data_IF_081744472167
#
_entry.id   IF_081744472167
#
_cell.length_a   1.000
_cell.length_b   1.000
_cell.length_c   1.000
_cell.angle_alpha   90.00
_cell.angle_beta   90.00
_cell.angle_gamma   90.00
#
_symmetry.space_group_name_H-M   'P 1'
#
loop_
_entity.id
_entity.type
_entity.pdbx_description
1 polymer ?
#
# COMPACT_ATOMS: atom_id res chain seq x y z
N UNK A 1 58.17 28.04 33.36
CA UNK A 1 57.43 27.45 32.24
C UNK A 1 56.40 26.16 31.76
N UNK A 2 57.48 25.44 33.13
CA UNK A 2 56.95 24.00 33.09
C UNK A 2 55.31 23.79 33.72
N UNK A 3 55.31 24.72 34.77
CA UNK A 3 53.97 24.38 35.57
C UNK A 3 52.82 25.03 34.77
N UNK A 4 52.84 25.88 33.34
CA UNK A 4 51.91 26.34 32.82
C UNK A 4 51.42 24.94 32.26
N UNK A 5 52.08 24.09 31.67
CA UNK A 5 51.79 23.27 30.88
C UNK A 5 51.40 21.71 31.82
N UNK A 6 51.32 22.11 32.50
CA UNK A 6 50.57 20.74 33.41
C UNK A 6 49.52 21.29 34.49
N UNK A 7 48.91 22.55 34.44
CA UNK A 7 47.70 23.30 34.45
C UNK A 7 46.70 23.30 33.52
N UNK A 8 47.04 23.42 32.26
CA UNK A 8 46.63 23.18 31.11
C UNK A 8 45.72 21.36 30.80
N UNK A 9 47.15 20.91 31.33
CA UNK A 9 46.18 19.49 31.10
C UNK A 9 45.17 18.92 32.10
N UNK A 10 45.08 19.57 33.15
CA UNK A 10 44.20 19.19 34.16
C UNK A 10 43.00 19.75 34.19
N UNK A 11 42.83 21.32 33.12
CA UNK A 11 41.68 22.00 32.82
C UNK A 11 40.98 21.16 31.49
N UNK A 12 41.80 20.66 30.80
CA UNK A 12 41.53 19.81 29.38
C UNK A 12 40.47 18.70 29.78
N UNK A 13 41.00 17.98 31.28
CA UNK A 13 40.02 16.35 31.66
C UNK A 13 38.74 17.19 32.48
N UNK A 14 38.73 18.39 32.92
CA UNK A 14 37.84 18.64 33.48
C UNK A 14 36.39 18.14 33.25
N UNK A 15 35.80 18.36 31.81
CA UNK A 15 34.76 18.37 31.00
C UNK A 15 33.86 16.80 30.56
N UNK A 16 34.18 15.62 31.48
CA UNK A 16 33.56 14.40 31.20
C UNK A 16 32.71 14.39 32.73
N UNK A 17 31.60 15.73 33.01
CA UNK A 17 30.32 15.44 34.00
C UNK A 17 29.53 13.64 32.88
N UNK A 18 29.63 13.57 34.20
CA UNK A 18 28.65 12.26 33.55
C UNK A 18 27.22 12.82 33.78
N UNK A 19 25.99 13.06 32.94
CA UNK A 19 25.33 12.87 32.83
C UNK A 19 24.25 12.41 33.53
N UNK A 20 23.64 12.61 34.62
CA UNK A 20 22.80 11.86 35.79
C UNK A 20 21.40 11.83 35.80
N UNK A 21 20.56 11.39 35.12
CA UNK A 21 18.94 11.35 35.46
C UNK A 21 18.89 12.01 37.01
N UNK A 22 17.68 11.99 37.26
CA UNK A 22 16.97 12.17 38.53
C UNK A 22 15.55 12.33 38.49
N UNK A 23 14.87 10.52 38.76
CA UNK A 23 13.33 10.73 38.91
C UNK A 23 12.92 10.38 40.17
N UNK A 24 12.04 11.02 40.10
CA UNK A 24 11.34 10.47 41.32
C UNK A 24 10.34 10.75 42.08
N UNK A 25 9.20 10.76 43.09
CA UNK A 25 8.11 10.60 42.99
C UNK A 25 6.89 9.72 44.06
N UNK A 26 6.02 9.82 43.93
CA UNK A 26 5.24 9.22 45.55
C UNK A 26 4.45 8.01 45.12
N UNK A 27 4.26 7.24 45.76
CA UNK A 27 3.13 5.55 45.21
C UNK A 27 2.24 5.91 46.53
N UNK A 28 1.01 5.46 46.19
CA UNK A 28 0.19 5.42 47.19
C UNK A 28 0.46 3.99 47.49
N UNK A 29 1.11 3.99 49.43
CA UNK A 29 1.22 2.55 50.06
C UNK A 29 0.00 1.68 50.44
N UNK A 30 -1.27 2.58 50.44
CA UNK A 30 -2.51 1.82 51.08
C UNK A 30 -2.80 0.20 49.80
N UNK A 31 -2.53 0.72 48.57
CA UNK A 31 -2.95 -0.29 47.43
C UNK A 31 -1.52 -1.00 47.09
N UNK A 32 -0.65 -0.03 46.51
CA UNK A 32 0.86 -0.48 46.06
C UNK A 32 2.09 -0.76 46.99
N UNK A 33 2.01 -2.05 47.06
CA UNK A 33 3.41 -2.66 47.92
C UNK A 33 4.65 -3.31 47.46
N UNK A 34 4.47 -3.28 45.86
CA UNK A 34 5.63 -3.54 44.94
C UNK A 34 6.66 -2.54 44.70
N UNK A 35 8.05 -2.81 44.02
CA UNK A 35 8.69 -1.92 43.34
C UNK A 35 8.02 -1.05 42.65
N UNK A 36 8.91 0.26 42.40
CA UNK A 36 8.76 0.51 41.09
C UNK A 36 9.50 0.42 40.05
N UNK A 37 9.31 0.28 38.84
CA UNK A 37 9.54 0.02 37.90
C UNK A 37 10.00 0.91 36.68
N UNK A 38 10.94 1.02 36.52
CA UNK A 38 11.24 1.70 35.14
C UNK A 38 11.69 1.14 33.62
N UNK A 39 10.96 1.66 32.81
CA UNK A 39 11.39 0.70 31.66
C UNK A 39 11.50 1.67 30.36
N UNK A 40 12.29 0.96 29.15
CA UNK A 40 12.57 1.89 28.10
C UNK A 40 11.55 0.98 26.77
N UNK A 41 10.59 1.80 26.20
CA UNK A 41 9.79 1.63 25.03
C UNK A 41 10.73 1.98 23.83
N UNK A 42 10.87 0.64 23.43
CA UNK A 42 11.27 0.66 21.74
C UNK A 42 10.17 0.22 20.79
N UNK A 43 9.30 -0.29 21.40
CA UNK A 43 8.13 -0.72 20.29
C UNK A 43 6.66 0.39 20.65
N UNK A 44 6.28 1.10 19.98
CA UNK A 44 5.35 1.73 20.24
C UNK A 44 4.30 1.15 20.02
N UNK A 45 3.57 -0.09 19.40
CA UNK A 45 2.86 -1.12 19.84
C UNK A 45 2.63 -1.63 21.12
N UNK A 46 3.71 -1.42 22.40
CA UNK A 46 3.47 -1.81 23.52
C UNK A 46 3.16 -0.86 24.66
N UNK A 47 3.18 0.39 24.20
CA UNK A 47 2.90 1.83 24.48
C UNK A 47 1.80 1.28 26.06
N UNK A 48 0.96 0.33 26.12
CA UNK A 48 0.01 0.27 26.87
C UNK A 48 -0.04 -0.83 27.97
N UNK A 49 1.53 -1.74 27.56
CA UNK A 49 1.27 -3.29 27.88
C UNK A 49 2.58 -3.38 28.91
N UNK A 50 2.58 -4.02 30.10
CA UNK A 50 3.83 -4.17 30.84
C UNK A 50 4.94 -5.09 30.35
N UNK A 51 5.70 -5.02 30.27
CA UNK A 51 6.99 -5.59 29.54
C UNK A 51 8.02 -6.74 30.28
N UNK A 52 7.97 -7.34 30.65
CA UNK A 52 9.43 -7.24 31.55
C UNK A 52 10.89 -7.43 30.94
N UNK A 53 10.64 -7.62 29.88
CA UNK A 53 12.06 -7.53 29.37
C UNK A 53 12.60 -6.14 28.72
N UNK A 54 11.77 -4.93 28.73
CA UNK A 54 11.71 -3.50 28.81
C UNK A 54 12.25 -3.00 30.02
N UNK A 55 12.02 -3.48 31.12
CA UNK A 55 12.82 -2.61 32.34
C UNK A 55 14.27 -2.70 32.84
N UNK A 56 14.79 -1.50 32.52
CA UNK A 56 16.08 -0.81 32.80
C UNK A 56 16.34 -1.12 34.25
N UNK A 57 15.41 -0.69 35.21
CA UNK A 57 16.04 -0.56 36.35
C UNK A 57 14.41 -0.45 37.45
N UNK A 58 14.89 -1.14 38.76
CA UNK A 58 13.56 -1.00 40.07
C UNK A 58 14.46 -0.42 40.59
N UNK A 59 13.73 0.44 41.96
CA UNK A 59 13.40 0.68 43.22
C UNK A 59 12.29 -0.01 44.28
N UNK A 60 12.83 0.08 45.40
CA UNK A 60 12.04 0.22 46.61
C UNK A 60 11.43 1.29 47.01
N UNK A 61 9.89 0.98 47.57
CA UNK A 61 9.53 2.38 47.80
C UNK A 61 9.82 2.63 49.77
N UNK A 62 9.86 3.47 50.31
CA UNK A 62 10.40 3.81 51.61
C UNK A 62 8.36 3.47 51.94
N UNK A 63 8.66 3.62 53.38
CA UNK A 63 7.15 4.01 54.30
C UNK A 63 6.59 4.97 54.31
N UNK A 64 6.65 6.06 53.46
CA UNK A 64 6.21 7.12 53.08
C UNK A 64 5.40 7.17 51.47
N UNK A 65 5.78 6.10 50.87
CA UNK A 65 5.60 6.12 49.56
C UNK A 65 6.58 6.70 48.50
N UNK A 66 8.07 7.53 48.91
CA UNK A 66 8.76 7.90 48.36
C UNK A 66 9.93 7.18 47.41
N UNK A 67 9.86 7.05 45.84
CA UNK A 67 10.89 6.37 45.66
C UNK A 67 11.48 7.30 44.69
N UNK A 68 12.82 6.44 44.18
CA UNK A 68 13.84 7.44 43.34
C UNK A 68 14.89 6.85 42.92
N UNK A 69 15.14 7.17 41.36
CA UNK A 69 16.31 7.15 40.67
C UNK A 69 16.70 7.62 40.01
N UNK A 70 18.41 7.19 40.09
CA UNK A 70 19.22 8.04 39.92
C UNK A 70 20.65 6.53 39.43
N UNK A 71 20.76 7.28 37.97
CA UNK A 71 21.54 6.54 37.36
C UNK A 71 21.86 7.60 36.13
N UNK A 72 23.05 6.74 35.42
CA UNK A 72 23.77 7.21 33.79
C UNK A 72 23.00 6.17 32.47
N UNK A 73 22.26 5.46 32.72
CA UNK A 73 22.10 4.02 32.00
C UNK A 73 21.01 4.47 30.70
N UNK A 74 20.82 6.01 30.86
CA UNK A 74 19.31 6.49 30.16
C UNK A 74 20.15 6.88 28.67
N UNK A 75 19.45 7.24 27.28
CA UNK A 75 20.09 7.48 26.22
C UNK A 75 20.10 9.52 26.41
N UNK A 76 21.32 10.14 25.49
CA UNK A 76 21.21 11.37 25.48
C UNK A 76 20.00 12.01 24.56
N UNK A 77 19.71 11.31 24.33
CA UNK A 77 18.33 11.53 22.82
C UNK A 77 17.32 11.47 23.79
N UNK A 78 16.01 12.19 23.40
CA UNK A 78 14.73 12.06 24.20
C UNK A 78 14.06 10.03 23.36
N UNK A 79 13.63 9.81 24.71
CA UNK A 79 13.69 8.51 24.59
C UNK A 79 12.11 8.30 25.13
N UNK A 80 11.13 6.99 24.57
CA UNK A 80 9.45 7.07 25.54
C UNK A 80 10.76 5.94 26.75
N UNK A 81 9.92 6.31 28.02
CA UNK A 81 9.79 5.68 29.20
C UNK A 81 8.48 5.33 30.00
N UNK A 82 8.23 4.44 30.35
CA UNK A 82 7.29 3.97 31.15
C UNK A 82 7.64 4.11 32.96
N UNK A 83 6.84 4.50 33.64
CA UNK A 83 7.54 4.18 35.22
C UNK A 83 6.08 3.47 35.52
N UNK A 84 5.97 2.04 36.34
CA UNK A 84 4.75 1.55 36.24
C UNK A 84 4.90 0.86 37.69
N UNK A 85 4.25 0.45 38.99
CA UNK A 85 3.79 -0.45 39.52
C UNK A 85 2.60 -1.40 39.47
N UNK A 86 3.22 -2.78 40.28
CA UNK A 86 2.35 -3.97 40.10
C UNK A 86 2.35 -4.54 41.00
N UNK A 87 1.10 -5.19 40.97
CA UNK A 87 0.86 -6.29 42.27
C UNK A 87 1.16 -7.75 42.00
N UNK A 88 1.92 -7.67 40.87
CA UNK A 88 1.66 -9.54 40.25
C UNK A 88 2.92 -9.95 41.01
N UNK A 89 2.56 -11.27 41.21
CA UNK A 89 3.34 -11.47 42.12
C UNK A 89 4.42 -12.44 40.86
N UNK A 90 5.93 -12.29 41.02
CA UNK A 90 7.06 -12.58 39.79
C UNK A 90 7.82 -13.70 40.25
N UNK A 91 7.35 -14.66 40.84
CA UNK A 91 7.46 -16.11 41.46
C UNK A 91 6.27 -17.04 40.75
N UNK A 92 4.97 -16.76 40.39
CA UNK A 92 3.72 -17.05 40.14
C UNK A 92 3.51 -16.91 38.25
N UNK A 93 4.75 -16.54 37.50
CA UNK A 93 4.62 -17.41 36.04
C UNK A 93 4.39 -18.52 35.85
N UNK A 94 3.30 -19.07 35.78
CA UNK A 94 2.69 -20.57 35.62
C UNK A 94 3.03 -20.64 33.83
N UNK A 95 4.01 -21.76 33.98
CA UNK A 95 5.29 -22.45 33.00
C UNK A 95 4.21 -22.37 31.46
N UNK A 96 2.67 -21.96 31.32
CA UNK A 96 1.62 -21.76 30.37
C UNK A 96 1.02 -20.07 29.85
N UNK A 97 1.63 -19.46 30.75
CA UNK A 97 1.22 -18.14 30.43
C UNK A 97 2.05 -17.92 29.26
N UNK A 98 2.53 -17.78 27.98
CA UNK A 98 2.78 -17.15 26.81
C UNK A 98 3.02 -15.73 26.65
N UNK A 99 2.41 -15.04 27.42
CA UNK A 99 2.11 -13.42 27.29
C UNK A 99 1.91 -12.59 28.04
N UNK A 100 2.79 -13.32 29.73
CA UNK A 100 3.51 -12.49 30.45
C UNK A 100 2.36 -11.06 30.90
N UNK A 101 1.11 -10.75 30.90
CA UNK A 101 0.43 -9.45 31.14
C UNK A 101 0.04 -9.49 32.38
N UNK A 102 0.62 -8.11 33.84
CA UNK A 102 -0.28 -8.01 34.44
C UNK A 102 -1.36 -6.78 34.28
N UNK A 103 -2.73 -7.47 34.84
CA UNK A 103 -4.33 -6.44 35.14
C UNK A 103 -4.26 -5.73 36.07
N UNK A 104 -2.98 -5.42 37.22
CA UNK A 104 -3.21 -5.25 38.60
C UNK A 104 -2.09 -4.48 38.77
N UNK A 105 -2.06 -3.20 37.68
CA UNK A 105 -0.89 -2.46 37.50
C UNK A 105 -1.07 -0.89 37.15
N UNK A 106 -0.07 -0.10 37.51
CA UNK A 106 -0.68 1.97 36.99
C UNK A 106 0.79 2.03 36.61
N UNK A 107 0.82 2.84 35.59
CA UNK A 107 1.79 3.17 34.96
C UNK A 107 1.62 4.35 34.56
N UNK A 108 2.92 5.09 33.98
CA UNK A 108 2.60 6.20 32.79
C UNK A 108 4.03 6.56 32.04
N UNK A 109 2.94 6.66 31.25
CA UNK A 109 4.28 6.84 29.67
C UNK A 109 5.08 8.41 30.13
N UNK A 110 6.43 8.99 30.06
CA UNK A 110 6.73 10.31 29.26
C UNK A 110 8.06 10.02 28.40
N UNK A 111 8.80 11.35 28.44
CA UNK A 111 10.03 11.57 27.45
C UNK A 111 10.78 12.40 28.28
N UNK A 112 11.97 11.43 28.12
CA UNK A 112 13.37 11.80 28.48
C UNK A 112 14.50 11.59 27.97
N UNK A 113 15.32 12.34 28.79
CA UNK A 113 16.81 11.84 28.37
C UNK A 113 17.37 12.02 29.63
N UNK A 114 19.06 11.76 29.84
CA UNK A 114 20.14 11.34 30.77
C UNK A 114 20.11 12.49 31.57
N UNK A 115 20.06 13.72 31.01
CA UNK A 115 20.26 15.13 31.68
C UNK A 115 18.76 15.45 32.52
N UNK A 116 17.59 14.38 32.15
CA UNK A 116 16.12 15.47 32.70
C UNK A 116 16.57 14.38 34.35
N UNK A 117 15.61 15.92 35.28
CA UNK A 117 15.21 15.68 36.74
C UNK A 117 13.62 16.07 36.43
N UNK A 118 13.40 14.51 36.76
CA UNK A 118 11.41 14.25 36.58
C UNK A 118 11.06 14.29 37.97
N UNK A 119 9.94 14.70 38.51
CA UNK A 119 9.38 14.46 39.67
C UNK A 119 7.65 14.40 39.48
N UNK A 120 6.93 13.03 40.14
CA UNK A 120 5.71 12.44 39.84
C UNK A 120 4.99 12.72 41.59
N UNK A 121 4.53 13.85 41.34
CA UNK A 121 3.94 14.09 42.72
C UNK A 121 2.91 13.56 43.14
N UNK A 122 1.71 13.09 43.88
CA UNK A 122 0.31 12.74 44.02
C UNK A 122 -0.68 13.72 44.09
N UNK A 123 -1.71 13.83 43.36
CA UNK A 123 -2.68 14.51 42.87
C UNK A 123 -3.78 15.26 44.46
N UNK A 124 -4.22 15.93 44.20
CA UNK A 124 -4.98 16.24 45.75
C UNK A 124 -6.03 14.69 46.29
N UNK A 125 -6.41 13.79 45.29
CA UNK A 125 -6.85 12.43 45.82
C UNK A 125 -5.98 11.23 46.25
N UNK A 126 -5.07 11.59 46.25
CA UNK A 126 -3.86 10.71 46.02
C UNK A 126 -3.47 9.68 45.04
N UNK A 127 -3.88 10.39 44.08
CA UNK A 127 -3.79 9.98 42.60
C UNK A 127 -2.58 9.52 42.03
N UNK A 128 -1.45 8.59 41.92
CA UNK A 128 -0.28 8.44 41.14
C UNK A 128 -0.03 8.93 39.36
N UNK A 129 1.00 9.39 39.54
CA UNK A 129 0.97 9.91 37.87
C UNK A 129 0.06 10.46 37.26
N UNK A 130 -1.03 11.36 37.85
CA UNK A 130 -1.69 12.26 37.03
C UNK A 130 -0.88 13.65 36.45
N UNK A 131 -0.11 14.23 37.48
CA UNK A 131 0.71 15.32 36.92
C UNK A 131 2.54 14.67 36.89
N UNK A 132 3.06 15.97 36.38
CA UNK A 132 4.82 15.40 35.84
C UNK A 132 5.30 16.85 36.45
N UNK A 133 6.16 17.07 37.23
CA UNK A 133 7.35 18.29 37.25
C UNK A 133 9.00 18.12 36.74
N UNK A 134 8.66 18.17 35.34
CA UNK A 134 10.05 18.13 34.57
C UNK A 134 11.14 19.80 34.27
N UNK A 135 11.99 19.48 34.29
CA UNK A 135 13.37 20.17 33.42
C UNK A 135 13.23 20.03 32.01
N UNK A 136 12.47 19.02 31.37
CA UNK A 136 11.94 18.63 30.40
C UNK A 136 10.90 18.90 29.85
N UNK A 137 10.38 20.31 28.83
CA UNK A 137 9.15 20.28 28.67
C UNK A 137 7.88 19.39 27.69
N UNK A 138 8.75 18.90 27.20
CA UNK A 138 8.29 17.75 26.50
C UNK A 138 7.67 16.21 27.45
N UNK A 139 8.52 16.17 28.28
CA UNK A 139 7.68 14.91 29.42
C UNK A 139 6.35 15.25 29.73
N UNK A 140 5.74 15.83 29.63
CA UNK A 140 4.42 15.59 29.88
C UNK A 140 3.58 15.66 28.85
N UNK A 141 4.09 15.41 27.66
CA UNK A 141 3.45 15.43 26.23
C UNK A 141 2.28 14.34 26.33
N UNK A 142 2.79 13.20 26.75
CA UNK A 142 1.69 11.67 26.88
C UNK A 142 0.56 12.12 27.67
N UNK A 143 0.63 12.76 29.55
CA UNK A 143 0.16 12.46 30.15
C UNK A 143 -1.03 14.09 29.34
N UNK A 144 -0.89 14.84 28.93
CA UNK A 144 -1.89 15.74 28.16
C UNK A 144 -2.50 14.83 27.19
N UNK A 145 -2.48 13.73 26.19
CA UNK A 145 -2.64 13.22 25.05
C UNK A 145 -3.92 12.05 26.24
N UNK A 146 -3.04 11.52 27.19
CA UNK A 146 -3.92 10.30 28.34
C UNK A 146 -5.66 11.39 28.74
N UNK A 147 -5.10 12.76 29.00
CA UNK A 147 -6.19 13.71 29.56
C UNK A 147 -7.39 13.64 28.54
N UNK A 148 -6.69 14.09 27.10
CA UNK A 148 -7.39 14.21 26.26
C UNK A 148 -8.29 12.66 25.77
N UNK A 149 -7.77 11.41 25.98
CA UNK A 149 -8.50 10.49 25.65
C UNK A 149 -9.47 10.16 26.69
N UNK A 150 -9.31 10.85 28.18
CA UNK A 150 -10.47 10.54 28.97
C UNK A 150 -11.44 11.46 28.93
N UNK A 151 -11.27 13.03 28.49
CA UNK A 151 -12.25 13.50 28.00
C UNK A 151 -12.99 12.98 27.14
N UNK A 152 -12.67 12.25 25.89
CA UNK A 152 -12.84 11.54 24.63
C UNK A 152 -13.98 10.74 25.11
N UNK A 153 -13.46 9.41 26.33
CA UNK A 153 -14.23 8.52 26.83
C UNK A 153 -15.55 8.96 27.72
N UNK A 154 -15.47 10.20 28.05
CA UNK A 154 -16.28 10.93 28.96
C UNK A 154 -17.03 11.38 27.78
N UNK A 155 -16.86 12.06 26.92
CA UNK A 155 -18.18 11.85 25.82
C UNK A 155 -18.67 11.17 24.67
N UNK A 156 -18.54 9.75 25.16
CA UNK A 156 -19.28 8.61 24.75
C UNK A 156 -20.16 8.34 25.93
N UNK A 157 -19.91 8.71 26.53
CA UNK A 157 -20.83 8.23 27.90
C UNK A 157 -22.10 8.44 27.61
N UNK A 158 -22.14 9.99 27.37
CA UNK A 158 -23.47 10.89 27.44
C UNK A 158 -24.35 9.86 26.37
N UNK A 159 -24.42 9.94 24.88
CA UNK A 159 -24.95 9.05 24.21
C UNK A 159 -24.75 8.03 23.64
N UNK A 160 -25.46 6.84 24.14
CA UNK A 160 -25.67 5.17 23.72
C UNK A 160 -25.71 5.13 22.07
N UNK A 161 -26.28 6.02 21.20
CA UNK A 161 -26.53 5.86 19.80
C UNK A 161 -25.32 5.72 19.07
N UNK A 162 -25.77 4.37 18.20
CA UNK A 162 -24.60 4.05 16.72
C UNK A 162 -23.95 5.60 16.00
N UNK A 163 -25.15 6.55 15.48
CA UNK A 163 -25.09 7.62 14.64
C UNK A 163 -24.30 8.63 16.08
N UNK A 164 -24.31 8.88 17.01
CA UNK A 164 -23.66 9.42 17.95
C UNK A 164 -22.44 9.11 18.11
N UNK A 165 -21.81 7.70 18.07
CA UNK A 165 -20.61 7.34 18.24
C UNK A 165 -19.45 7.38 16.78
N UNK A 166 -20.71 7.13 16.02
CA UNK A 166 -19.58 7.81 14.33
C UNK A 166 -19.60 9.06 14.32
N UNK A 167 -20.65 9.92 14.97
CA UNK A 167 -20.25 11.07 14.70
C UNK A 167 -18.76 11.68 15.55
N UNK A 168 -18.94 11.21 16.83
CA UNK A 168 -17.50 11.28 18.07
C UNK A 168 -16.40 10.86 17.59
N UNK A 169 -16.21 9.70 16.82
CA UNK A 169 -15.07 9.00 15.87
C UNK A 169 -14.65 9.85 15.25
N UNK A 170 -15.52 10.57 14.17
CA UNK A 170 -15.04 11.24 13.19
C UNK A 170 -14.13 12.67 13.93
N UNK A 171 -15.41 13.27 14.91
CA UNK A 171 -14.42 14.53 15.29
C UNK A 171 -13.33 14.10 16.49
N UNK A 172 -13.25 13.04 17.17
CA UNK A 172 -12.15 12.82 18.18
C UNK A 172 -11.06 12.32 16.79
N UNK A 173 -11.31 11.31 16.00
CA UNK A 173 -9.98 11.14 15.30
C UNK A 173 -9.04 12.60 14.75
N UNK A 174 -10.19 13.42 14.39
CA UNK A 174 -9.41 14.57 13.82
C UNK A 174 -9.03 15.20 15.27
N UNK A 175 -9.74 15.58 16.56
CA UNK A 175 -8.98 16.07 17.59
C UNK A 175 -8.01 15.55 17.82
N UNK A 176 -7.71 14.58 17.68
CA UNK A 176 -6.12 13.61 18.56
C UNK A 176 -5.08 13.85 17.90
N UNK A 177 -5.07 13.73 16.24
CA UNK A 177 -4.23 14.49 15.10
C UNK A 177 -3.66 15.53 15.45
N UNK A 178 -4.63 16.64 15.53
CA UNK A 178 -4.88 18.02 15.19
C UNK A 178 -3.98 18.33 16.73
N UNK A 179 -4.10 17.70 18.41
CA UNK A 179 -3.73 18.18 19.58
C UNK A 179 -2.44 17.43 19.49
N UNK A 180 -1.99 15.99 18.89
CA UNK A 180 -0.74 15.89 18.73
C UNK A 180 0.22 16.72 17.85
N UNK A 181 -0.38 17.21 16.67
CA UNK A 181 0.56 18.05 15.92
C UNK A 181 1.02 19.41 16.56
N UNK A 182 -0.47 20.06 17.36
CA UNK A 182 -0.02 21.53 18.35
C UNK A 182 1.22 21.35 19.52
N UNK A 183 1.06 20.17 19.78
CA UNK A 183 2.36 19.53 20.58
C UNK A 183 3.98 19.55 20.33
N UNK A 184 3.98 19.91 19.26
CA UNK A 184 5.12 20.07 18.82
C UNK A 184 6.13 18.86 19.11
N UNK A 185 5.75 17.48 19.28
CA UNK A 185 7.05 16.86 19.84
C UNK A 185 6.27 15.71 18.86
N UNK A 186 7.27 14.64 18.34
CA UNK A 186 7.04 13.92 17.11
C UNK A 186 6.52 12.66 17.90
N UNK A 187 7.55 12.44 19.24
CA UNK A 187 6.96 11.18 19.59
C UNK A 187 5.22 11.17 20.49
N UNK A 188 4.80 12.43 20.63
CA UNK A 188 3.58 12.53 20.84
C UNK A 188 2.84 12.27 19.74
N UNK A 189 2.74 12.60 18.33
CA UNK A 189 1.96 12.13 17.72
C UNK A 189 1.82 10.63 16.98
N UNK A 190 3.49 10.03 17.03
CA UNK A 190 3.31 9.03 17.67
C UNK A 190 2.34 7.84 18.27
N UNK A 191 2.33 8.63 19.75
CA UNK A 191 1.75 7.63 20.50
C UNK A 191 0.31 7.79 20.30
N UNK A 192 -0.12 8.86 19.71
CA UNK A 192 -1.65 9.21 19.16
C UNK A 192 -1.74 8.46 17.89
N UNK A 193 -1.20 8.13 16.61
CA UNK A 193 -1.24 7.50 15.47
C UNK A 193 -1.34 5.91 16.15
N UNK A 194 0.00 5.33 17.53
CA UNK A 194 -0.27 4.28 17.91
C UNK A 194 -1.92 3.65 17.81
N UNK A 195 -2.40 4.73 18.59
CA UNK A 195 -3.56 4.60 19.80
C UNK A 195 -4.47 4.72 18.47
N UNK A 196 -4.75 5.94 17.16
CA UNK A 196 -5.43 5.76 15.89
C UNK A 196 -5.79 4.55 15.17
N UNK A 197 -4.22 4.03 14.51
CA UNK A 197 -4.17 2.71 14.04
C UNK A 197 -4.28 1.63 14.15
N UNK A 198 -4.65 1.56 15.62
CA UNK A 198 -4.48 0.37 16.25
C UNK A 198 -5.99 -0.73 15.71
N UNK A 199 -5.88 -1.70 14.86
CA UNK A 199 -6.37 -2.43 14.42
C UNK A 199 -7.88 -2.91 15.10
N UNK A 200 -7.99 -3.26 16.44
CA UNK A 200 -9.39 -3.33 17.29
C UNK A 200 -10.16 -2.21 17.59
N UNK A 201 -9.56 -1.14 17.14
CA UNK A 201 -9.86 0.42 17.64
C UNK A 201 -10.99 0.91 16.25
N UNK A 202 -12.12 1.47 17.11
CA UNK A 202 -13.14 2.51 16.40
C UNK A 202 -12.68 3.31 15.80
N UNK A 203 -11.34 3.44 15.64
CA UNK A 203 -10.92 4.65 14.70
C UNK A 203 -10.09 4.16 13.40
N UNK A 204 -9.36 2.72 13.38
CA UNK A 204 -8.83 2.04 12.26
C UNK A 204 -9.36 2.44 10.77
N UNK A 205 -10.52 2.26 10.93
CA UNK A 205 -11.27 2.44 9.43
C UNK A 205 -11.20 3.32 8.99
N UNK A 206 -11.14 4.94 9.94
CA UNK A 206 -11.18 6.51 9.82
C UNK A 206 -10.03 6.49 9.06
N UNK A 207 -9.05 5.74 10.19
CA UNK A 207 -7.05 5.97 9.79
C UNK A 207 -6.92 5.62 8.07
N UNK A 208 -7.46 3.92 7.89
CA UNK A 208 -7.66 3.58 6.53
C UNK A 208 -7.60 5.08 5.34
N UNK A 209 -8.98 4.96 5.75
CA UNK A 209 -9.50 6.28 4.75
C UNK A 209 -9.05 7.50 4.50
N UNK A 210 -7.93 8.11 5.58
CA UNK A 210 -7.24 9.25 6.09
C UNK A 210 -5.68 9.19 5.37
N UNK A 211 -5.20 8.25 5.43
CA UNK A 211 -4.25 7.72 5.08
C UNK A 211 -3.81 7.59 3.28
N UNK A 212 -4.86 7.38 2.90
CA UNK A 212 -5.12 7.58 1.49
C UNK A 212 -4.96 9.03 0.53
N UNK A 213 -5.11 9.98 1.86
CA UNK A 213 -4.55 11.30 0.70
C UNK A 213 -4.31 12.51 1.89
N UNK A 214 -4.10 12.37 2.75
CA UNK A 214 -3.51 12.80 4.01
C UNK A 214 -2.09 13.19 4.40
N UNK A 215 -1.21 13.98 3.89
CA UNK A 215 -0.20 13.97 4.30
C UNK A 215 0.29 14.42 5.64
N UNK A 216 -0.51 14.43 6.42
CA UNK A 216 -0.58 13.99 8.00
C UNK A 216 1.05 12.82 8.39
N UNK A 217 0.65 11.90 7.62
CA UNK A 217 1.68 10.56 8.35
C UNK A 217 3.20 10.95 7.08
N UNK A 218 3.06 11.45 6.23
CA UNK A 218 4.32 11.87 5.79
C UNK A 218 5.23 12.85 6.38
N UNK A 219 4.38 14.03 6.83
CA UNK A 219 5.20 15.02 7.59
C UNK A 219 5.53 14.70 9.62
N UNK A 220 4.82 13.80 9.34
CA UNK A 220 5.19 12.84 11.03
C UNK A 220 6.48 11.80 11.20
N UNK A 221 6.49 11.44 9.69
CA UNK A 221 7.95 10.53 9.07
C UNK A 221 9.06 11.45 9.11
N UNK A 222 8.46 12.65 7.99
CA UNK A 222 9.95 13.53 8.11
C UNK A 222 10.54 14.15 9.45
N UNK A 223 9.49 14.28 10.12
CA UNK A 223 10.01 14.98 11.61
C UNK A 223 10.21 13.58 12.64
N UNK A 224 10.06 12.35 12.49
CA UNK A 224 10.54 11.21 13.30
C UNK A 224 11.67 11.44 12.56
N UNK A 225 12.32 11.29 11.28
CA UNK A 225 13.47 11.17 10.56
C UNK A 225 14.40 12.09 10.68
N UNK A 226 13.82 13.47 11.30
CA UNK A 226 14.96 14.71 11.81
C UNK A 226 15.00 14.41 13.10
N UNK A 227 14.29 14.29 13.88
CA UNK A 227 14.30 14.75 15.35
C UNK A 227 14.95 13.09 15.83
N UNK A 228 14.87 11.71 15.31
CA UNK A 228 14.86 10.83 16.21
C UNK A 228 15.26 9.46 15.04
N UNK A 229 16.12 9.87 14.00
CA UNK A 229 16.39 9.06 12.87
C UNK A 229 16.92 7.88 13.65
N UNK A 230 17.72 7.30 14.48
CA UNK A 230 18.39 5.44 14.44
C UNK A 230 17.63 5.15 15.50
N UNK A 231 15.87 5.76 15.63
CA UNK A 231 14.90 4.53 16.44
C UNK A 231 14.69 3.72 15.92
N UNK A 232 14.69 2.59 16.84
CA UNK A 232 13.35 1.35 16.32
C UNK A 232 11.86 1.80 15.85
N UNK A 233 11.24 2.88 16.57
CA UNK A 233 9.99 3.19 16.52
C UNK A 233 10.33 3.99 15.20
N UNK A 234 11.52 4.65 14.78
CA UNK A 234 11.44 5.84 13.43
C UNK A 234 11.06 4.40 11.98
N UNK A 235 11.89 3.84 12.27
CA UNK A 235 11.96 2.10 11.40
C UNK A 235 10.78 1.77 11.24
N UNK A 236 10.07 1.51 12.54
CA UNK A 236 8.81 0.51 12.59
C UNK A 236 7.80 1.23 11.63
N UNK A 237 7.79 2.69 12.12
CA UNK A 237 6.68 3.15 11.81
C UNK A 237 6.83 3.48 9.88
N UNK A 238 8.08 4.12 10.04
CA UNK A 238 8.20 3.92 8.19
C UNK A 238 8.02 2.41 7.84
N UNK A 239 7.81 1.79 8.14
CA UNK A 239 7.43 0.39 7.23
C UNK A 239 6.28 0.27 7.63
N UNK A 240 6.08 0.50 8.36
CA UNK A 240 3.99 0.35 8.65
C UNK A 240 3.12 1.38 7.85
N UNK A 241 3.53 2.61 8.06
CA UNK A 241 2.63 3.58 6.97
C UNK A 241 2.77 2.83 5.41
N UNK A 242 4.20 2.76 4.64
CA UNK A 242 4.73 2.17 3.58
C UNK A 242 3.82 0.86 3.47
N UNK A 243 3.91 -0.13 4.05
CA UNK A 243 3.08 -1.30 3.97
C UNK A 243 1.21 -0.68 4.02
N UNK A 244 0.67 0.05 4.58
CA UNK A 244 -0.60 0.55 4.59
C UNK A 244 -0.89 1.12 3.63
N UNK A 245 -0.14 2.51 3.02
CA UNK A 245 -0.49 2.99 2.06
C UNK A 245 -0.56 2.00 0.72
N UNK A 246 0.37 1.26 0.48
CA UNK A 246 0.52 0.14 -0.47
C UNK A 246 -1.06 -0.68 -0.64
N UNK A 247 -1.57 -1.01 0.61
CA UNK A 247 -2.46 -1.63 0.68
C UNK A 247 -3.81 -0.68 0.40
N UNK A 248 -4.09 0.39 0.83
CA UNK A 248 -4.86 1.70 1.00
C UNK A 248 -5.57 2.31 -0.54
N UNK A 249 -3.74 2.73 -1.26
CA UNK A 249 -3.94 2.74 -2.66
C UNK A 249 -3.46 1.28 -3.33
N UNK A 250 -3.83 0.53 -3.15
CA UNK A 250 -3.94 -0.40 -4.64
C UNK A 250 -3.97 0.04 -5.85
N UNK A 251 -2.24 -0.21 -6.43
CA UNK A 251 -2.22 0.42 -7.59
C UNK A 251 -3.22 0.43 -8.39
N UNK A 252 -4.02 1.38 -9.47
CA UNK A 252 -4.93 1.52 -9.89
C UNK A 252 -4.08 1.18 -11.09
N UNK A 253 -3.98 -0.04 -11.84
CA UNK A 253 -3.40 -0.57 -12.90
C UNK A 253 -3.21 0.29 -13.99
N UNK A 254 -2.15 0.71 -14.04
CA UNK A 254 -1.65 1.55 -15.22
C UNK A 254 -2.34 1.25 -16.45
N UNK A 255 -3.73 2.36 -16.68
CA UNK A 255 -4.10 1.68 -17.74
C UNK A 255 -3.52 0.95 -18.69
N UNK A 256 -3.23 -0.28 -19.15
CA UNK A 256 -2.12 -0.93 -19.83
C UNK A 256 -2.88 -0.90 -21.39
N UNK A 257 -2.20 0.29 -22.25
CA UNK A 257 -2.51 0.04 -23.46
C UNK A 257 -3.80 -1.61 -23.60
N UNK A 258 -4.72 -1.37 -24.17
CA UNK A 258 -5.62 -2.58 -24.05
C UNK A 258 -5.27 -2.99 -25.37
N UNK A 259 -4.52 -3.96 -25.26
CA UNK A 259 -4.25 -4.73 -26.66
C UNK A 259 -5.07 -5.71 -27.56
N UNK A 260 -6.49 -5.95 -26.59
CA UNK A 260 -7.29 -5.93 -27.51
C UNK A 260 -7.64 -5.69 -28.66
N UNK A 261 -7.65 -4.00 -28.51
CA UNK A 261 -8.20 -3.33 -29.43
C UNK A 261 -7.13 -2.96 -30.58
N UNK A 262 -5.91 -3.13 -30.84
CA UNK A 262 -4.48 -3.20 -31.23
C UNK A 262 -4.93 -5.29 -32.23
N UNK A 263 -5.20 -5.75 -31.30
CA UNK A 263 -5.15 -7.05 -32.17
C UNK A 263 -6.78 -7.45 -33.27
N UNK A 264 -7.74 -6.54 -32.34
CA UNK A 264 -9.14 -6.51 -33.42
C UNK A 264 -8.28 -5.78 -34.43
N UNK A 265 -7.77 -4.48 -34.33
CA UNK A 265 -7.83 -3.50 -35.27
C UNK A 265 -6.62 -4.16 -36.22
N UNK A 266 -5.76 -5.29 -36.06
CA UNK A 266 -4.48 -6.01 -37.09
C UNK A 266 -5.49 -7.01 -38.03
N UNK A 267 -6.73 -7.91 -37.25
CA UNK A 267 -7.20 -8.68 -37.65
C UNK A 267 -8.37 -8.04 -39.04
N UNK A 268 -8.81 -6.82 -38.52
CA UNK A 268 -9.88 -6.27 -39.73
C UNK A 268 -8.74 -5.90 -40.49
N UNK A 269 -7.60 -4.93 -40.59
CA UNK A 269 -6.91 -4.55 -41.43
C UNK A 269 -6.47 -6.06 -42.30
N UNK A 270 -6.28 -6.90 -41.97
CA UNK A 270 -5.99 -8.40 -42.38
C UNK A 270 -7.49 -9.02 -43.40
N UNK A 271 -8.53 -9.01 -42.95
CA UNK A 271 -9.81 -9.33 -43.90
C UNK A 271 -9.83 -8.33 -44.70
N UNK A 272 -10.10 -7.10 -44.34
CA UNK A 272 -10.28 -6.42 -45.60
C UNK A 272 -9.42 -6.42 -46.73
N UNK A 273 -7.92 -6.40 -46.41
CA UNK A 273 -6.85 -7.02 -47.28
C UNK A 273 -6.96 -7.89 -48.10
N UNK A 274 -7.40 -9.33 -47.34
CA UNK A 274 -7.93 -10.64 -48.02
C UNK A 274 -9.12 -10.28 -48.95
N UNK A 275 -9.78 -9.54 -48.67
CA UNK A 275 -11.26 -9.58 -49.21
C UNK A 275 -10.81 -8.54 -50.40
N UNK A 276 -10.08 -7.50 -50.49
CA UNK A 276 -9.46 -6.44 -51.31
C UNK A 276 -8.33 -7.71 -52.75
N UNK A 277 -7.87 -8.01 -52.37
CA UNK A 277 -6.91 -9.05 -53.20
C UNK A 277 -8.04 -9.95 -53.76
N UNK A 278 -8.56 -10.92 -53.26
CA UNK A 278 -10.07 -11.65 -53.65
C UNK A 278 -10.72 -11.14 -54.60
N UNK A 279 -11.11 -9.80 -54.23
CA UNK A 279 -12.27 -9.18 -55.45
C UNK A 279 -11.18 -8.71 -56.29
N UNK A 280 -9.81 -8.46 -55.85
CA UNK A 280 -9.22 -7.83 -57.51
C UNK A 280 -8.73 -9.20 -58.43
N UNK A 281 -8.44 -10.19 -57.78
CA UNK A 281 -8.38 -11.21 -58.98
C UNK A 281 -9.31 -11.35 -59.37
N UNK A 282 -10.75 -11.71 -58.91
CA UNK A 282 -11.71 -12.04 -59.74
C UNK A 282 -12.43 -10.93 -60.51
N UNK A 283 -11.72 -9.70 -60.34
CA UNK A 283 -12.13 -8.86 -60.93
C UNK A 283 -11.34 -8.85 -62.68
N UNK A 284 -10.05 -9.17 -62.15
CA UNK A 284 -9.14 -9.64 -63.66
C UNK A 284 -9.34 -10.41 -64.49
N UNK A 285 -10.34 -11.93 -63.58
CA UNK A 285 -10.15 -13.10 -64.39
C UNK A 285 -11.56 -12.78 -65.16
N UNK A 286 -12.38 -12.07 -64.47
CA UNK A 286 -13.43 -11.31 -65.51
C UNK A 286 -13.78 -10.85 -66.70
N UNK A 287 -12.11 -10.16 -66.54
CA UNK A 287 -12.03 -9.55 -67.85
C UNK A 287 -11.69 -9.96 -68.91
N UNK A 288 -10.52 -10.83 -68.27
CA UNK A 288 -9.25 -11.76 -69.13
C UNK A 288 -10.77 -12.75 -69.77
N UNK A 289 -11.77 -13.34 -69.39
CA UNK A 289 -12.83 -14.07 -69.74
C UNK A 289 -13.75 -13.33 -71.07
N UNK A 290 -14.16 -12.18 -70.50
CA UNK A 290 -14.58 -11.30 -71.63
C UNK A 290 -14.07 -10.93 -72.62
N UNK A 291 -12.55 -10.70 -72.60
CA UNK A 291 -11.64 -10.50 -73.39
C UNK A 291 -11.61 -11.73 -74.69
N UNK A 292 -11.41 -13.05 -74.41
CA UNK A 292 -11.41 -13.96 -75.11
C UNK A 292 -12.91 -14.27 -75.55
N UNK A 293 -13.91 -14.16 -74.95
CA UNK A 293 -15.26 -13.78 -75.50
C UNK A 293 -15.60 -12.91 -76.84
N UNK A 294 -14.83 -11.88 -76.58
CA UNK A 294 -15.07 -10.86 -77.46
C UNK A 294 -14.33 -11.02 -79.07
N UNK A 295 -12.95 -11.75 -79.18
CA UNK A 295 -12.82 -12.45 -80.32
C UNK A 295 -13.45 -13.61 -80.90
N UNK A 296 -14.83 -13.87 -80.54
CA UNK A 296 -15.33 -14.87 -80.82
C UNK A 296 -16.26 -13.95 -81.39
N UNK A 297 -17.10 -14.86 -82.88
CA UNK A 297 -18.16 -14.07 -83.18
C UNK A 297 -19.80 -14.65 -82.21
N UNK A 298 -20.82 -14.36 -82.76
CA UNK A 298 -22.01 -15.15 -82.05
C UNK A 298 -22.06 -16.20 -82.01
N UNK A 299 -22.07 -17.14 -83.03
CA UNK A 299 -22.48 -18.24 -83.75
C UNK A 299 -21.20 -18.97 -83.07
N UNK A 300 -19.82 -18.77 -82.95
CA UNK A 300 -18.81 -19.74 -82.20
C UNK A 300 -19.07 -19.00 -80.45
N UNK A 301 -19.32 -18.30 -80.37
CA UNK A 301 -20.15 -18.53 -78.71
C UNK A 301 -21.16 -19.13 -78.36
N UNK A 302 -22.34 -19.41 -79.14
CA UNK A 302 -22.99 -20.19 -78.57
C UNK A 302 -22.35 -21.80 -78.72
N UNK A 303 -21.81 -22.02 -79.94
CA UNK A 303 -20.60 -22.81 -79.85
C UNK A 303 -20.56 -24.14 -78.88
N UNK A 304 -19.61 -22.38 -78.44
CA UNK A 304 -18.62 -22.69 -77.45
C UNK A 304 -19.07 -22.87 -75.77
N UNK A 305 -20.15 -22.33 -75.70
CA UNK A 305 -20.95 -22.41 -74.37
C UNK A 305 -21.40 -23.73 -74.68
N UNK A 306 -22.20 -24.44 -75.33
CA UNK A 306 -22.17 -26.07 -75.42
C UNK A 306 -20.87 -26.66 -74.86
N UNK A 307 -20.04 -26.77 -75.92
CA UNK A 307 -18.72 -27.38 -75.52
C UNK A 307 -18.13 -27.22 -74.06
N UNK A 308 -18.72 -26.04 -73.23
CA UNK A 308 -18.52 -25.91 -72.26
C UNK A 308 -19.40 -26.85 -71.08
N UNK A 309 -20.24 -26.76 -71.46
CA UNK A 309 -21.49 -27.73 -70.85
C UNK A 309 -21.21 -29.06 -71.12
N UNK A 310 -20.48 -29.63 -71.74
CA UNK A 310 -20.20 -31.01 -72.22
C UNK A 310 -20.64 -31.67 -73.44
N UNK A 311 -21.73 -31.18 -74.10
CA UNK A 311 -22.26 -31.53 -75.15
C UNK A 311 -21.20 -32.46 -76.38
N UNK A 312 -22.43 -33.31 -77.04
CA UNK A 312 -21.24 -33.52 -78.13
C UNK A 312 -21.81 -32.87 -79.34
N UNK A 313 -20.67 -33.37 -80.54
CA UNK A 313 -21.05 -32.40 -81.72
C UNK A 313 -22.12 -32.39 -82.16
N UNK A 314 -23.05 -33.63 -81.99
CA UNK A 314 -23.96 -34.28 -82.55
C UNK A 314 -24.96 -33.55 -81.52
N UNK A 315 -25.15 -33.56 -80.25
CA UNK A 315 -26.03 -32.71 -79.45
C UNK A 315 -25.73 -30.94 -79.54
N UNK A 316 -25.17 -30.70 -79.81
CA UNK A 316 -24.73 -29.20 -80.49
C UNK A 316 -25.03 -28.77 -81.44
N UNK A 317 -25.22 -29.65 -82.68
CA UNK A 317 -25.61 -29.34 -84.03
C UNK A 317 -27.25 -29.63 -84.18
N UNK A 318 -27.95 -30.55 -83.38
CA UNK A 318 -29.54 -30.54 -82.72
C UNK A 318 -29.58 -29.06 -82.24
N UNK A 319 -29.15 -28.73 -80.51
CA UNK A 319 -29.22 -27.65 -80.08
C UNK A 319 -29.60 -26.31 -81.08
N UNK A 320 -28.57 -26.18 -81.93
CA UNK A 320 -28.07 -24.93 -83.00
C UNK A 320 -28.68 -25.11 -84.15
N UNK A 321 -29.30 -26.42 -84.77
CA UNK A 321 -30.10 -26.63 -85.96
C UNK A 321 -29.12 -26.95 -87.13
N UNK A 322 -27.97 -26.90 -86.98
CA UNK A 322 -27.21 -26.77 -88.04
C UNK A 322 -26.58 -28.52 -88.08
N UNK A 323 -25.65 -28.42 -89.32
CA UNK A 323 -25.16 -29.51 -89.44
C UNK A 323 -23.61 -30.28 -88.31
N UNK A 324 -23.28 -31.15 -88.44
CA UNK A 324 -22.14 -32.06 -87.71
C UNK A 324 -21.05 -31.37 -88.06
N UNK A 325 -20.97 -31.15 -89.93
CA UNK A 325 -19.57 -30.85 -90.36
C UNK A 325 -19.78 -29.14 -90.44
N UNK A 326 -20.50 -28.39 -90.00
CA UNK A 326 -20.70 -26.75 -89.26
C UNK A 326 -19.84 -26.99 -88.35
N UNK A 327 -20.88 -27.47 -87.49
CA UNK A 327 -20.37 -27.59 -85.93
C UNK A 327 -18.73 -27.88 -85.99
N UNK A 328 -18.42 -28.88 -86.71
CA UNK A 328 -16.71 -29.24 -86.50
C UNK A 328 -16.13 -27.72 -87.02
N UNK A 329 -16.67 -26.64 -88.24
CA UNK A 329 -16.17 -25.98 -89.08
C UNK A 329 -15.77 -24.80 -87.75
N UNK A 330 -16.91 -24.47 -87.06
CA UNK A 330 -16.98 -23.57 -85.52
C UNK A 330 -16.26 -23.53 -84.68
N UNK A 331 -15.48 -25.30 -84.08
CA UNK A 331 -14.81 -25.39 -83.35
C UNK A 331 -13.29 -25.62 -83.68
N UNK A 332 -13.08 -25.18 -84.87
CA UNK A 332 -11.83 -24.98 -85.70
C UNK A 332 -11.67 -24.34 -85.68
N UNK A 333 -12.37 -23.13 -86.07
CA UNK A 333 -12.54 -21.50 -85.96
C UNK A 333 -12.28 -21.26 -84.29
N UNK A 334 -13.12 -21.57 -83.42
CA UNK A 334 -12.98 -21.65 -82.08
C UNK A 334 -11.23 -21.94 -82.04
N UNK A 335 -10.79 -23.03 -81.88
CA UNK A 335 -9.36 -23.55 -81.60
C UNK A 335 -8.32 -22.60 -82.31
N UNK A 336 -8.78 -22.23 -83.26
CA UNK A 336 -7.48 -21.05 -83.98
C UNK A 336 -7.76 -19.74 -83.26
N UNK A 337 -9.01 -19.24 -83.06
CA UNK A 337 -8.82 -18.17 -82.50
C UNK A 337 -8.40 -17.67 -81.11
N UNK A 338 -8.47 -19.16 -79.96
CA UNK A 338 -8.15 -18.76 -78.90
C UNK A 338 -6.30 -19.67 -78.86
N UNK A 339 -6.05 -20.29 -79.81
CA UNK A 339 -4.40 -20.65 -80.06
C UNK A 339 -4.54 -21.87 -79.34
N UNK A 340 -5.92 -23.17 -79.32
CA UNK A 340 -5.75 -23.60 -78.50
C UNK A 340 -5.87 -25.07 -79.39
N UNK A 341 -5.57 -26.36 -79.05
CA UNK A 341 -5.34 -27.70 -79.80
C UNK A 341 -6.35 -28.69 -79.93
N UNK A 342 -7.46 -28.19 -78.11
CA UNK A 342 -7.89 -29.37 -77.93
C UNK A 342 -9.24 -28.83 -77.45
N UNK A 343 -10.56 -29.42 -76.73
CA UNK A 343 -11.36 -29.11 -75.56
C UNK A 343 -10.93 -29.06 -74.50
N UNK A 344 -10.13 -29.89 -74.25
CA UNK A 344 -9.62 -30.09 -72.58
C UNK A 344 -8.89 -28.27 -72.69
N UNK A 345 -7.77 -28.13 -73.63
CA UNK A 345 -7.60 -26.95 -73.68
C UNK A 345 -8.13 -25.89 -73.12
N UNK A 346 -9.14 -25.54 -74.30
CA UNK A 346 -10.48 -24.26 -74.18
C UNK A 346 -11.05 -24.67 -72.51
N UNK A 347 -11.47 -25.88 -72.12
CA UNK A 347 -11.92 -25.56 -70.35
C UNK A 347 -10.53 -25.09 -69.65
N UNK A 348 -9.17 -25.57 -69.65
CA UNK A 348 -8.24 -24.65 -68.97
C UNK A 348 -7.99 -23.74 -68.95
N UNK A 349 -8.16 -23.21 -70.00
CA UNK A 349 -8.34 -21.90 -70.88
C UNK A 349 -9.41 -20.94 -70.01
N UNK A 350 -10.43 -21.17 -70.04
CA UNK A 350 -11.95 -20.68 -68.93
C UNK A 350 -11.68 -21.03 -67.92
N UNK A 351 -11.81 -21.84 -67.17
CA UNK A 351 -11.62 -22.24 -65.91
C UNK A 351 -10.73 -22.02 -64.99
N UNK A 352 -9.25 -21.51 -65.19
CA UNK A 352 -8.12 -21.13 -64.55
C UNK A 352 -8.21 -19.93 -63.69
#
# INVERSE_FOLDING_TARGET
MRFLSHLCFFICFGYIGFAQYNFNGYVNTERWQGDVYLSVIEDYRTLESIDNEQIISKTSVDNNGFFQFLGDQLEPENRIYKLHVDNCDTYNQDSNHFDGHCFDSKGVLFIAKNTDTISFPLSFDAEMFCDVQSTNPRTAAFIKIDSLKEEMKFAYSEFRSKANRNLNNKKWFKTLQDFGAHLNEPLAELYIYAFLSERGSPFHNYYLEDIKSNIYYDNLLERLKTAYPNTRYTKQYEAEITSDKYIATPNKESSSFNWTYLLVGLLAISLILNFWFISKAKMKRKHEQKTITDQLTKQEQNVLELMLKEYSNKEIAEALFISVSTVKTHINNIYKKLNVNSREEIKILLDS
#
